data_IF_616560520554
#
_entry.id   IF_616560520554
#
_cell.length_a   1.000
_cell.length_b   1.000
_cell.length_c   1.000
_cell.angle_alpha   90.00
_cell.angle_beta   90.00
_cell.angle_gamma   90.00
#
_symmetry.space_group_name_H-M   'P 1'
#
loop_
_entity.id
_entity.type
_entity.pdbx_description
1 polymer ?
#
# COMPACT_ATOMS: atom_id res chain seq x y z
N UNK A 1 -33.24 -0.35 -3.58
CA UNK A 1 -32.51 0.87 -4.28
C UNK A 1 -32.88 2.38 -3.74
N UNK A 2 -34.69 2.35 -3.42
CA UNK A 2 -34.56 3.63 -3.15
C UNK A 2 -34.15 4.40 -1.80
N UNK A 3 -33.69 3.36 -0.99
CA UNK A 3 -33.33 3.60 0.65
C UNK A 3 -31.65 4.03 0.62
N UNK A 4 -30.78 3.68 -0.15
CA UNK A 4 -29.81 3.46 -0.47
C UNK A 4 -29.55 4.86 -0.68
N UNK A 5 -30.52 5.20 -2.13
CA UNK A 5 -30.25 6.75 -2.89
C UNK A 5 -30.68 7.65 -1.72
N UNK A 6 -31.73 7.60 -1.34
CA UNK A 6 -32.43 8.04 0.01
C UNK A 6 -30.88 8.79 0.73
N UNK A 7 -29.98 7.56 1.44
CA UNK A 7 -29.63 7.62 2.69
C UNK A 7 -28.22 8.44 1.89
N UNK A 8 -28.00 7.83 0.56
CA UNK A 8 -26.52 8.65 0.07
C UNK A 8 -26.75 10.01 -0.17
N UNK A 9 -28.29 10.72 -0.30
CA UNK A 9 -28.36 12.12 -0.75
C UNK A 9 -28.64 12.88 0.77
N UNK A 10 -28.96 12.34 1.68
CA UNK A 10 -29.18 12.76 3.32
C UNK A 10 -27.70 12.67 3.82
N UNK A 11 -26.41 12.30 3.18
CA UNK A 11 -25.71 12.47 3.39
C UNK A 11 -23.92 13.16 3.07
N UNK A 12 -24.39 12.51 1.45
CA UNK A 12 -23.53 12.83 0.82
C UNK A 12 -22.32 12.32 1.21
N UNK A 13 -21.91 11.42 1.89
CA UNK A 13 -20.43 11.20 2.49
C UNK A 13 -20.07 10.58 1.19
N UNK A 14 -18.26 10.76 1.30
CA UNK A 14 -17.44 10.40 0.30
C UNK A 14 -16.42 9.88 1.17
N UNK A 15 -15.30 9.41 0.02
CA UNK A 15 -14.39 8.20 0.32
C UNK A 15 -12.76 8.60 -0.22
N UNK A 16 -12.14 9.96 -0.11
CA UNK A 16 -10.88 10.08 -1.23
C UNK A 16 -9.78 9.38 -0.57
N UNK A 17 -8.65 8.22 -1.25
CA UNK A 17 -7.99 7.52 -0.73
C UNK A 17 -6.73 7.70 -1.90
N UNK A 18 -5.94 7.47 -1.46
CA UNK A 18 -5.10 7.45 -2.22
C UNK A 18 -4.66 6.10 -2.88
N UNK A 19 -3.51 6.14 -3.64
CA UNK A 19 -2.82 4.38 -4.52
C UNK A 19 -1.56 5.12 -4.69
N UNK A 20 -0.73 4.24 -4.94
CA UNK A 20 0.81 4.57 -5.28
C UNK A 20 1.96 4.82 -4.15
N UNK A 21 1.40 5.52 -3.02
CA UNK A 21 2.08 5.00 -1.95
C UNK A 21 3.18 4.60 -1.68
N UNK A 22 3.67 3.35 -2.31
CA UNK A 22 5.26 2.88 -1.76
C UNK A 22 6.02 2.83 -3.25
N UNK A 23 5.45 3.20 -4.54
CA UNK A 23 5.64 3.44 -5.49
C UNK A 23 6.29 4.92 -5.75
N UNK A 24 5.57 5.97 -4.90
CA UNK A 24 5.70 7.29 -4.63
C UNK A 24 7.40 7.50 -4.02
N UNK A 25 7.40 6.58 -2.62
CA UNK A 25 8.49 6.59 -2.32
C UNK A 25 9.69 5.77 -2.73
N UNK A 26 9.60 4.99 -3.72
CA UNK A 26 10.02 4.19 -4.51
C UNK A 26 11.25 5.37 -5.67
N UNK A 27 9.92 5.92 -5.88
CA UNK A 27 10.79 7.07 -6.95
C UNK A 27 11.45 8.17 -6.45
N UNK A 28 10.80 8.71 -5.29
CA UNK A 28 12.19 9.70 -4.70
C UNK A 28 13.51 8.86 -3.95
N UNK A 29 13.55 7.74 -4.18
CA UNK A 29 14.44 7.23 -3.36
C UNK A 29 14.58 6.85 -1.67
N UNK A 30 13.49 7.30 -1.37
CA UNK A 30 12.90 7.13 -0.26
C UNK A 30 12.45 5.28 1.12
N UNK A 31 13.55 4.95 1.60
CA UNK A 31 12.94 3.80 2.16
C UNK A 31 11.83 3.88 2.87
N UNK A 32 10.75 2.74 2.30
CA UNK A 32 9.31 2.83 3.52
C UNK A 32 9.43 2.75 4.78
N UNK A 33 10.52 2.21 5.37
CA UNK A 33 10.64 2.32 7.18
C UNK A 33 11.53 3.44 6.98
N UNK A 34 11.15 4.59 8.07
CA UNK A 34 12.01 5.26 8.56
C UNK A 34 11.42 6.69 8.51
N UNK A 35 11.85 7.99 9.25
CA UNK A 35 11.67 9.20 9.41
C UNK A 35 11.12 10.08 8.15
N UNK A 36 11.36 9.72 7.52
CA UNK A 36 11.45 10.35 6.16
C UNK A 36 9.57 9.87 5.39
N UNK A 37 9.59 9.10 5.30
CA UNK A 37 8.80 8.30 4.72
C UNK A 37 7.83 8.67 5.55
N UNK A 38 7.31 8.99 7.04
CA UNK A 38 6.57 9.52 7.87
C UNK A 38 5.93 10.35 8.05
N UNK A 39 7.29 11.82 7.28
CA UNK A 39 7.00 12.82 7.28
C UNK A 39 6.54 13.25 5.95
N UNK A 40 6.60 12.58 4.95
CA UNK A 40 5.77 12.54 3.51
C UNK A 40 4.24 12.00 3.95
N UNK A 41 4.60 11.13 4.57
CA UNK A 41 3.21 10.17 4.70
C UNK A 41 2.16 11.38 5.59
N UNK A 42 2.47 11.81 6.78
CA UNK A 42 1.87 13.22 7.33
C UNK A 42 1.23 14.20 6.84
N UNK A 43 2.54 15.05 5.64
CA UNK A 43 2.15 16.02 4.95
C UNK A 43 1.13 15.95 3.84
N UNK A 44 1.37 14.92 2.99
CA UNK A 44 -0.17 14.39 1.86
C UNK A 44 -1.23 14.29 2.59
N UNK A 45 -1.34 13.12 3.85
CA UNK A 45 -2.30 13.32 4.54
C UNK A 45 -3.25 14.45 5.20
N UNK A 46 -2.09 15.40 5.73
CA UNK A 46 -2.39 16.67 5.95
C UNK A 46 -3.18 17.76 5.02
N UNK A 47 -2.23 17.81 3.98
CA UNK A 47 -2.72 18.88 2.67
C UNK A 47 -3.72 18.29 2.52
N UNK A 48 -4.32 16.67 2.13
CA UNK A 48 -5.23 16.78 1.47
C UNK A 48 -6.85 16.46 2.28
N UNK A 49 -6.06 16.62 3.71
CA UNK A 49 -7.12 16.86 4.69
C UNK A 49 -7.96 18.60 4.79
N UNK A 50 -7.10 19.42 4.62
CA UNK A 50 -7.20 21.08 4.47
C UNK A 50 -8.19 21.36 3.28
N UNK A 51 -7.71 20.37 2.22
CA UNK A 51 -7.86 20.77 0.65
C UNK A 51 -9.90 20.26 0.78
N UNK A 52 -9.84 18.75 1.35
CA UNK A 52 -11.11 18.82 1.73
C UNK A 52 -12.13 19.14 2.39
N UNK A 53 -12.30 19.57 3.84
CA UNK A 53 -12.16 20.37 4.59
C UNK A 53 -13.12 21.93 3.75
N UNK A 54 -11.84 22.06 3.17
CA UNK A 54 -12.75 23.49 2.58
C UNK A 54 -13.52 23.34 1.19
N UNK A 55 -13.25 22.17 0.30
CA UNK A 55 -13.48 21.49 -0.63
C UNK A 55 -15.48 21.52 -0.21
N UNK A 56 -15.64 20.85 0.88
CA UNK A 56 -16.80 20.14 1.34
C UNK A 56 -18.02 21.64 1.77
N UNK A 57 -16.93 22.72 2.41
CA UNK A 57 -17.59 23.64 2.97
C UNK A 57 -17.86 24.65 1.70
N UNK A 58 -17.45 24.87 0.36
CA UNK A 58 -17.54 25.62 -0.52
C UNK A 58 -18.77 24.71 -1.24
N UNK A 59 -18.70 23.57 -1.38
CA UNK A 59 -20.03 22.87 -1.59
C UNK A 59 -21.11 23.17 -1.36
N UNK A 60 -21.35 23.12 -0.20
CA UNK A 60 -22.41 23.37 1.19
C UNK A 60 -22.77 25.06 0.99
N UNK A 61 -21.91 25.72 0.21
CA UNK A 61 -22.19 27.53 0.35
C UNK A 61 -22.84 27.29 -1.20
N UNK A 62 -22.36 26.49 -2.10
CA UNK A 62 -22.98 26.59 -3.87
C UNK A 62 -24.08 25.60 -3.80
N UNK A 63 -24.28 24.71 -3.20
CA UNK A 63 -25.42 23.63 -3.18
C UNK A 63 -26.30 23.37 -1.92
N UNK A 64 -26.09 24.19 -0.43
CA UNK A 64 -26.50 23.50 0.10
C UNK A 64 -26.04 22.24 1.11
N UNK A 65 -26.70 22.69 2.40
CA UNK A 65 -26.17 20.78 3.73
C UNK A 65 -26.90 20.10 3.40
N UNK A 66 -26.51 18.55 3.17
CA UNK A 66 -27.96 17.82 3.21
C UNK A 66 -28.54 17.85 4.37
N UNK A 67 -29.51 17.07 4.74
CA UNK A 67 -30.14 16.51 5.88
C UNK A 67 -29.41 16.28 6.64
N UNK A 68 -28.17 15.67 7.04
CA UNK A 68 -27.51 15.11 8.39
C UNK A 68 -26.83 15.74 8.75
N UNK A 69 -26.71 16.79 8.03
CA UNK A 69 -25.67 17.84 8.08
C UNK A 69 -25.86 19.60 8.22
N UNK A 70 -27.07 20.18 8.75
CA UNK A 70 -27.79 21.25 8.90
C UNK A 70 -27.52 21.67 9.97
N UNK A 71 -26.40 22.79 9.93
CA UNK A 71 -26.39 24.03 10.23
C UNK A 71 -24.57 23.53 11.09
N UNK A 72 -24.35 22.64 10.02
CA UNK A 72 -22.50 22.35 9.92
C UNK A 72 -21.26 23.19 8.72
N UNK A 73 -21.75 23.49 8.10
CA UNK A 73 -21.54 24.51 7.19
C UNK A 73 -20.31 23.33 6.51
N UNK A 74 -21.39 22.10 6.19
CA UNK A 74 -20.28 21.05 5.26
C UNK A 74 -21.40 20.79 4.66
N UNK A 75 -21.08 19.85 3.16
CA UNK A 75 -21.50 19.16 2.00
C UNK A 75 -21.63 17.84 2.29
N UNK A 76 -20.59 17.37 3.13
CA UNK A 76 -20.21 15.56 2.81
C UNK A 76 -20.12 15.44 4.41
N UNK A 77 -20.57 14.02 4.71
CA UNK A 77 -20.60 13.73 6.23
C UNK A 77 -19.17 12.96 6.55
N UNK A 78 -18.40 12.42 5.59
CA UNK A 78 -17.06 12.14 5.78
C UNK A 78 -16.67 12.68 3.81
N UNK A 79 -15.51 12.30 4.20
CA UNK A 79 -14.48 13.04 3.46
C UNK A 79 -13.13 11.92 2.75
N UNK A 80 -12.78 11.56 3.80
CA UNK A 80 -11.30 11.01 3.39
C UNK A 80 -11.70 9.43 3.95
N UNK A 81 -11.26 8.08 3.11
CA UNK A 81 -11.17 6.72 3.41
C UNK A 81 -10.45 6.21 2.77
N UNK A 82 -8.94 4.85 3.01
CA UNK A 82 -8.67 4.85 2.49
C UNK A 82 -8.97 2.81 2.01
N UNK A 83 -8.99 3.29 0.66
CA UNK A 83 -9.73 1.53 -0.14
C UNK A 83 -8.61 0.53 -0.42
N UNK A 84 -8.35 -0.59 -0.41
CA UNK A 84 -7.19 -1.89 -0.77
C UNK A 84 -6.65 -1.80 -2.43
N UNK A 85 -7.71 -0.53 -3.21
CA UNK A 85 -7.16 -0.51 -4.80
C UNK A 85 -6.51 -1.74 -5.61
N UNK A 86 -6.53 -2.91 -5.57
CA UNK A 86 -5.33 -3.55 -5.46
C UNK A 86 -6.03 -3.95 -7.30
N UNK A 87 -6.79 -3.19 -7.59
CA UNK A 87 -7.26 -3.68 -8.63
C UNK A 87 -7.18 -2.52 -9.56
N UNK A 88 -7.56 -1.22 -9.15
CA UNK A 88 -7.51 -0.28 -9.73
C UNK A 88 -5.72 0.77 -10.33
N UNK A 89 -5.40 0.39 -8.91
CA UNK A 89 -3.69 0.50 -9.31
C UNK A 89 -3.17 0.17 -10.74
N UNK A 90 -3.02 -1.12 -10.87
CA UNK A 90 -2.91 -1.34 -12.22
C UNK A 90 -3.94 -0.76 -13.36
N UNK A 91 -4.64 -0.65 -13.50
CA UNK A 91 -5.54 0.79 -14.27
C UNK A 91 -4.61 1.72 -14.37
N UNK A 92 -4.74 2.24 -12.97
CA UNK A 92 -3.93 3.59 -12.77
C UNK A 92 -2.59 3.87 -12.64
N UNK A 93 -2.09 3.30 -13.66
CA UNK A 93 -0.30 3.26 -14.00
C UNK A 93 0.72 2.32 -13.29
N UNK A 94 -0.15 0.64 -12.62
CA UNK A 94 0.49 -0.50 -12.44
C UNK A 94 1.57 0.14 -11.18
N UNK A 95 1.07 1.12 -10.52
CA UNK A 95 1.92 1.49 -8.93
C UNK A 95 1.43 0.58 -8.25
N UNK A 96 1.88 0.79 -7.13
CA UNK A 96 2.13 0.00 -5.65
C UNK A 96 0.22 0.41 -5.25
N UNK A 97 -0.15 -0.86 -5.00
CA UNK A 97 -2.20 -0.89 -4.11
C UNK A 97 -2.02 0.23 -2.95
N UNK A 98 -2.61 1.21 -3.07
CA UNK A 98 -3.34 1.81 -1.89
C UNK A 98 -1.79 2.56 -1.26
N UNK A 99 -2.24 2.28 -0.09
CA UNK A 99 -0.79 2.41 0.93
C UNK A 99 -0.13 1.42 1.22
N UNK A 100 -0.13 -0.08 0.64
CA UNK A 100 0.40 -0.88 0.61
C UNK A 100 1.98 -0.94 0.11
N UNK A 101 2.86 -1.51 0.54
CA UNK A 101 3.66 -1.90 -0.08
C UNK A 101 3.84 -2.71 -1.28
N UNK A 102 4.64 -2.92 -1.97
CA UNK A 102 4.71 -4.43 -3.35
C UNK A 102 4.67 -5.15 -2.66
N UNK A 103 4.31 -6.37 -2.95
CA UNK A 103 4.52 -7.50 -2.71
C UNK A 103 5.81 -8.20 -3.35
N UNK A 104 6.23 -7.64 -4.96
CA UNK A 104 7.35 -7.94 -4.97
C UNK A 104 7.71 -7.54 -6.30
N UNK A 105 9.21 -6.68 -6.22
CA UNK A 105 9.44 -5.86 -7.35
C UNK A 105 9.32 -6.83 -8.92
N UNK A 106 9.36 -8.14 -8.97
CA UNK A 106 8.98 -8.48 -10.24
C UNK A 106 8.21 -10.42 -9.83
N UNK A 107 6.86 -9.84 -10.95
CA UNK A 107 6.13 -10.75 -11.09
C UNK A 107 5.56 -11.30 -12.00
N UNK A 108 4.58 -12.55 -12.48
CA UNK A 108 4.08 -12.84 -13.73
C UNK A 108 2.35 -12.52 -13.26
N UNK A 109 1.35 -12.17 -13.77
CA UNK A 109 -0.07 -12.51 -13.33
C UNK A 109 -0.66 -13.33 -14.80
N UNK A 110 -1.40 -13.95 -14.12
CA UNK A 110 -1.91 -14.82 -14.95
C UNK A 110 -3.45 -13.97 -15.82
N UNK A 111 -3.89 -13.44 -16.36
CA UNK A 111 -5.20 -13.04 -16.82
C UNK A 111 -5.94 -13.62 -18.12
N UNK A 112 -7.02 -13.61 -18.14
CA UNK A 112 -8.03 -14.00 -19.13
C UNK A 112 -7.34 -13.84 -20.42
N UNK A 113 -6.71 -12.88 -20.80
CA UNK A 113 -6.22 -12.67 -21.91
C UNK A 113 -4.35 -12.67 -22.40
N UNK A 114 -4.00 -13.61 -21.47
CA UNK A 114 -2.54 -13.99 -21.33
C UNK A 114 -1.77 -13.68 -20.30
N UNK A 115 -0.23 -13.98 -19.73
CA UNK A 115 0.72 -13.62 -19.07
C UNK A 115 0.52 -12.13 -18.99
N UNK A 116 0.71 -11.56 -18.38
CA UNK A 116 1.38 -10.36 -17.81
C UNK A 116 1.85 -10.07 -16.63
N UNK A 117 3.64 -9.75 -17.53
CA UNK A 117 4.89 -9.45 -16.01
C UNK A 117 4.85 -8.07 -16.29
N UNK A 118 5.02 -7.93 -14.25
CA UNK A 118 5.43 -6.61 -14.35
C UNK A 118 6.89 -6.97 -13.55
N UNK A 119 7.10 -5.39 -13.69
CA UNK A 119 8.88 -4.92 -13.23
C UNK A 119 8.05 -3.82 -12.48
N UNK A 120 9.30 -3.47 -11.46
CA UNK A 120 9.09 -2.30 -11.10
C UNK A 120 9.86 -1.29 -11.66
N UNK A 121 9.40 -0.46 -11.98
CA UNK A 121 9.70 0.60 -12.85
C UNK A 121 11.07 1.44 -12.17
N UNK A 122 10.79 1.62 -11.49
CA UNK A 122 11.78 2.34 -10.12
C UNK A 122 12.81 1.82 -10.44
N UNK A 123 12.87 0.39 -10.14
CA UNK A 123 13.99 -0.81 -9.74
C UNK A 123 14.56 -0.71 -11.40
N UNK A 124 14.30 -1.33 -12.33
CA UNK A 124 14.46 -1.49 -13.50
C UNK A 124 15.70 -0.20 -13.85
N UNK A 125 14.73 0.53 -13.35
CA UNK A 125 15.85 2.20 -13.83
C UNK A 125 16.98 2.61 -12.47
N UNK A 126 16.97 1.68 -12.04
CA UNK A 126 18.12 1.47 -10.96
C UNK A 126 19.19 0.99 -11.18
N UNK A 127 18.69 -0.49 -11.91
CA UNK A 127 19.62 -1.83 -12.23
C UNK A 127 19.69 -1.19 -13.78
N UNK A 128 19.18 0.02 -14.80
CA UNK A 128 19.90 0.04 -15.97
C UNK A 128 21.12 1.32 -15.57
N UNK A 129 21.09 2.40 -14.65
CA UNK A 129 22.11 3.11 -13.91
C UNK A 129 23.05 2.24 -13.73
N UNK A 130 23.25 1.15 -13.18
CA UNK A 130 23.71 0.30 -12.36
C UNK A 130 24.33 -0.87 -13.27
N UNK A 131 23.91 -0.87 -15.10
CA UNK A 131 24.64 -2.07 -16.07
C UNK A 131 23.81 -3.38 -15.85
N UNK A 132 22.71 -3.42 -15.00
CA UNK A 132 22.23 -4.65 -13.86
C UNK A 132 21.22 -5.16 -14.57
N UNK A 133 20.26 -4.24 -15.57
CA UNK A 133 19.37 -4.55 -15.91
C UNK A 133 19.04 -5.74 -17.28
N UNK A 134 19.65 -7.03 -16.78
CA UNK A 134 19.26 -8.09 -17.75
C UNK A 134 18.59 -8.54 -17.41
N UNK A 135 18.14 -10.14 -18.17
CA UNK A 135 17.59 -11.54 -17.62
C UNK A 135 18.35 -12.53 -16.42
N UNK A 136 19.60 -12.07 -16.41
CA UNK A 136 19.98 -13.22 -14.94
C UNK A 136 19.17 -12.74 -13.48
N UNK A 137 19.50 -11.43 -13.81
CA UNK A 137 18.83 -10.55 -12.62
C UNK A 137 17.80 -10.74 -12.28
N UNK A 138 16.93 -10.25 -13.27
CA UNK A 138 15.66 -10.34 -12.99
C UNK A 138 15.09 -12.05 -13.11
N UNK A 139 15.84 -12.84 -13.38
CA UNK A 139 15.33 -14.63 -12.82
C UNK A 139 15.67 -14.48 -11.32
N UNK A 140 17.04 -13.90 -10.98
CA UNK A 140 17.07 -13.53 -9.65
C UNK A 140 15.96 -13.65 -8.86
N UNK A 141 15.94 -12.18 -9.20
CA UNK A 141 15.03 -11.55 -7.97
C UNK A 141 13.51 -12.16 -8.10
N UNK A 142 12.65 -12.99 -9.20
CA UNK A 142 11.42 -13.39 -9.67
C UNK A 142 11.87 -15.10 -8.43
N UNK A 143 12.59 -15.69 -8.46
CA UNK A 143 13.16 -16.81 -7.68
C UNK A 143 13.34 -16.32 -6.51
N UNK A 144 13.69 -15.71 -5.91
CA UNK A 144 13.49 -14.94 -4.31
C UNK A 144 12.36 -14.35 -4.20
N UNK A 145 11.22 -14.56 -4.82
CA UNK A 145 10.25 -13.83 -4.86
C UNK A 145 10.14 -12.25 -4.87
N UNK A 146 11.14 -11.87 -5.69
CA UNK A 146 10.96 -10.61 -5.45
C UNK A 146 11.61 -9.25 -5.29
N UNK A 147 11.93 -9.98 -3.75
CA UNK A 147 13.35 -9.48 -2.91
C UNK A 147 14.40 -9.37 -4.06
N UNK A 148 15.11 -8.17 -3.42
CA UNK A 148 16.61 -7.78 -3.95
C UNK A 148 17.56 -7.86 -2.81
N UNK A 149 17.23 -8.33 -1.86
CA UNK A 149 18.11 -8.03 -0.38
C UNK A 149 19.29 -9.36 -0.48
N UNK A 150 19.45 -10.04 -1.89
CA UNK A 150 20.88 -10.75 -2.35
C UNK A 150 22.04 -10.49 -3.71
N UNK A 151 21.35 -9.03 -3.92
CA UNK A 151 21.92 -8.36 -4.79
C UNK A 151 22.92 -7.69 -4.01
N UNK A 152 24.40 -8.37 -4.06
CA UNK A 152 25.52 -7.47 -3.72
C UNK A 152 25.87 -6.23 -3.98
N UNK A 153 25.43 -5.80 -5.62
CA UNK A 153 25.83 -4.95 -5.89
C UNK A 153 24.80 -3.88 -5.65
N UNK A 154 23.77 -3.87 -4.85
CA UNK A 154 22.94 -2.86 -4.45
C UNK A 154 23.88 -2.07 -3.05
N UNK A 155 23.68 -1.18 -2.65
CA UNK A 155 23.62 -0.74 -1.39
C UNK A 155 22.62 -0.89 -0.40
N UNK A 156 22.69 -0.94 0.79
CA UNK A 156 21.74 -1.61 1.79
C UNK A 156 20.94 0.03 1.92
N UNK A 157 20.92 0.73 1.46
CA UNK A 157 19.60 2.13 1.66
C UNK A 157 18.59 1.60 0.15
N UNK A 158 19.46 0.80 -0.82
CA UNK A 158 18.69 0.58 -1.72
C UNK A 158 17.85 -0.56 -1.53
N UNK A 159 18.56 -1.39 -1.32
CA UNK A 159 17.83 -2.94 -0.80
C UNK A 159 16.73 -1.89 0.30
N UNK A 160 17.03 -1.35 1.39
CA UNK A 160 15.31 -1.04 1.92
C UNK A 160 14.50 -0.10 1.22
N UNK A 161 15.15 0.64 0.29
CA UNK A 161 13.81 0.77 -0.79
C UNK A 161 13.05 0.07 -1.68
N UNK A 162 13.35 -0.80 -2.33
CA UNK A 162 12.65 -2.20 -2.41
C UNK A 162 12.81 -3.33 -2.22
N UNK A 163 12.39 -3.06 -0.62
CA UNK A 163 11.83 -4.03 0.26
C UNK A 163 10.62 -4.62 -0.12
N UNK A 164 10.19 -5.73 -0.17
CA UNK A 164 9.03 -6.10 0.01
C UNK A 164 8.10 -6.09 0.96
N UNK A 165 7.09 -6.12 0.86
CA UNK A 165 6.05 -6.29 2.11
C UNK A 165 6.31 -7.38 3.05
N UNK A 166 6.64 -8.59 2.75
CA UNK A 166 6.96 -9.17 3.89
C UNK A 166 8.31 -8.95 4.69
N UNK A 167 9.30 -8.09 3.78
CA UNK A 167 10.62 -7.61 4.08
C UNK A 167 9.98 -6.49 5.15
N UNK A 168 9.71 -5.50 4.73
CA UNK A 168 8.84 -4.67 5.65
C UNK A 168 8.53 -4.68 7.11
N UNK A 169 9.11 -3.99 7.76
CA UNK A 169 8.60 -4.03 9.65
C UNK A 169 6.53 -4.14 9.66
N UNK A 170 5.72 -5.07 10.20
CA UNK A 170 4.61 -4.90 10.28
C UNK A 170 3.82 -3.83 11.16
N UNK A 171 4.99 -3.40 12.30
CA UNK A 171 5.28 -2.02 12.86
C UNK A 171 5.16 -1.04 12.41
N UNK A 172 6.02 -0.69 11.00
CA UNK A 172 6.18 0.17 10.69
C UNK A 172 4.50 0.59 9.35
N UNK A 173 4.35 0.00 9.25
CA UNK A 173 2.65 -0.36 8.58
C UNK A 173 1.61 0.27 9.56
N UNK A 174 1.96 -0.02 10.47
CA UNK A 174 0.51 0.25 11.94
C UNK A 174 1.35 1.85 12.08
N UNK A 175 2.58 2.37 12.27
CA UNK A 175 2.82 3.46 12.61
C UNK A 175 2.35 4.69 11.57
N UNK A 176 2.73 4.26 10.51
CA UNK A 176 2.47 5.17 8.92
C UNK A 176 0.74 5.06 9.51
N UNK A 177 0.02 4.41 9.07
CA UNK A 177 -1.32 3.96 9.66
C UNK A 177 -1.71 4.56 10.40
N UNK A 178 -1.45 4.76 12.04
CA UNK A 178 -1.76 5.96 12.91
C UNK A 178 -1.19 6.89 12.53
N UNK A 179 -0.43 7.54 12.22
CA UNK A 179 -0.31 9.18 11.88
C UNK A 179 -1.21 9.35 10.63
N UNK A 180 -1.29 8.88 9.75
CA UNK A 180 -2.61 9.14 8.52
C UNK A 180 -4.34 9.32 9.10
N UNK A 181 -4.27 8.27 9.91
CA UNK A 181 -5.51 7.90 10.62
C UNK A 181 -6.42 9.29 11.26
N UNK A 182 -5.26 10.29 12.21
CA UNK A 182 -5.72 11.41 12.03
C UNK A 182 -6.31 12.42 11.31
N UNK A 183 -5.87 12.43 10.29
CA UNK A 183 -6.66 12.84 8.52
C UNK A 183 -7.72 12.41 8.04
N UNK A 184 -7.72 10.98 8.24
CA UNK A 184 -9.09 10.22 7.62
C UNK A 184 -10.31 9.95 8.26
N UNK A 185 -11.47 10.43 8.21
CA UNK A 185 -12.59 10.56 8.45
C UNK A 185 -13.17 8.96 8.96
N UNK A 186 -13.06 8.05 8.11
CA UNK A 186 -13.02 6.74 8.04
C UNK A 186 -12.29 5.57 8.35
N UNK A 187 -12.38 4.71 7.89
CA UNK A 187 -11.22 3.27 8.69
C UNK A 187 -10.30 3.70 7.46
N UNK A 188 -9.31 2.44 7.16
CA UNK A 188 -8.23 2.24 6.54
C UNK A 188 -8.24 1.02 6.18
N UNK A 189 -8.32 0.25 4.96
CA UNK A 189 -8.13 -0.80 4.24
C UNK A 189 -6.75 -1.61 4.59
N UNK A 190 -6.41 -1.56 6.18
CA UNK A 190 -5.01 -1.88 6.21
C UNK A 190 -4.66 -3.45 6.48
N UNK A 191 -3.75 -3.69 5.62
CA UNK A 191 -3.17 -4.81 5.61
C UNK A 191 -2.15 -5.32 5.85
N UNK A 192 -1.89 -6.72 6.95
CA UNK A 192 -0.81 -6.74 7.36
C UNK A 192 -0.12 -8.23 6.61
N UNK A 193 1.17 -8.65 6.44
CA UNK A 193 1.73 -9.48 6.00
C UNK A 193 2.69 -10.61 7.35
N UNK A 194 1.78 -11.25 7.81
CA UNK A 194 1.91 -12.17 8.66
C UNK A 194 2.54 -13.54 7.93
N UNK A 195 3.54 -13.76 8.85
CA UNK A 195 4.64 -15.13 8.35
C UNK A 195 3.88 -15.81 9.19
N UNK A 196 3.94 -17.48 7.72
CA UNK A 196 2.87 -18.75 8.59
C UNK A 196 3.62 -19.10 9.87
N UNK A 197 4.37 -18.61 10.42
CA UNK A 197 5.84 -19.73 10.93
C UNK A 197 5.51 -18.42 12.41
N UNK A 198 4.66 -17.46 12.42
CA UNK A 198 4.27 -15.94 13.54
C UNK A 198 3.45 -16.35 14.17
N UNK A 199 3.89 -16.70 15.60
CA UNK A 199 3.59 -17.31 16.72
C UNK A 199 2.23 -16.59 16.98
N UNK A 200 0.77 -16.77 17.25
CA UNK A 200 -0.41 -16.24 17.42
C UNK A 200 0.13 -14.85 18.69
N UNK A 201 0.91 -15.19 19.32
CA UNK A 201 1.31 -14.23 20.44
C UNK A 201 2.13 -13.22 19.64
N UNK A 202 2.46 -12.86 18.65
CA UNK A 202 2.91 -11.46 18.19
C UNK A 202 1.93 -11.36 16.96
N UNK A 203 0.99 -11.77 16.51
CA UNK A 203 -0.31 -11.73 16.07
C UNK A 203 -0.51 -10.82 16.38
N UNK A 204 -1.47 -11.27 17.65
CA UNK A 204 -2.19 -10.82 19.02
C UNK A 204 -1.79 -8.94 19.13
N UNK A 205 0.05 -9.03 19.74
CA UNK A 205 0.87 -8.11 20.17
C UNK A 205 1.27 -7.11 18.87
N UNK A 206 0.87 -7.21 17.47
CA UNK A 206 0.34 -6.42 16.39
C UNK A 206 -0.91 -5.40 16.39
N UNK A 207 -1.63 -6.40 16.89
CA UNK A 207 -3.05 -5.66 16.67
C UNK A 207 -3.76 -4.95 17.83
N UNK A 208 -3.18 -5.77 19.25
CA UNK A 208 -2.97 -4.48 20.23
C UNK A 208 -2.37 -3.39 20.35
N UNK A 209 -1.16 -3.18 19.45
CA UNK A 209 -0.38 -2.09 19.27
C UNK A 209 -0.86 -1.08 17.94
N UNK A 210 -1.88 -1.54 17.10
CA UNK A 210 -2.58 -0.67 16.76
C UNK A 210 -3.44 -0.16 17.04
N UNK A 211 -4.07 -1.12 17.97
CA UNK A 211 -4.79 -0.03 18.94
C UNK A 211 -4.47 1.28 19.60
N UNK A 212 -3.95 0.80 20.30
CA UNK A 212 -2.33 1.54 21.06
C UNK A 212 -2.22 2.71 20.32
N UNK A 213 -2.03 2.93 19.23
CA UNK A 213 -1.63 3.79 17.97
C UNK A 213 -2.96 4.64 17.56
N UNK A 214 -3.89 4.32 17.87
CA UNK A 214 -5.15 4.60 17.42
C UNK A 214 -5.88 4.12 16.26
N UNK A 215 -5.12 3.56 15.74
CA UNK A 215 -5.96 2.84 14.27
C UNK A 215 -7.39 2.07 14.49
N UNK A 216 -7.90 2.17 13.43
CA UNK A 216 -9.40 2.46 13.70
C UNK A 216 -9.81 0.86 13.16
N UNK A 217 -8.85 0.13 12.56
CA UNK A 217 -9.65 -1.03 11.91
C UNK A 217 -8.27 -1.32 11.43
N UNK A 218 -7.62 -2.67 11.37
CA UNK A 218 -7.62 -3.93 9.98
C UNK A 218 -7.91 -4.53 9.15
N UNK A 219 -7.89 -4.76 8.03
CA UNK A 219 -8.26 -5.44 7.20
C UNK A 219 -7.77 -7.09 6.61
N UNK A 220 -6.99 -7.29 6.31
CA UNK A 220 -6.56 -8.63 5.87
C UNK A 220 -5.63 -8.76 7.22
N UNK A 221 -5.15 -10.43 7.27
CA UNK A 221 -3.89 -10.76 7.53
C UNK A 221 -3.53 -11.50 6.28
N UNK A 222 -2.82 -11.27 5.66
CA UNK A 222 -1.90 -11.88 4.54
C UNK A 222 -0.80 -12.78 5.33
N UNK A 223 -0.37 -13.93 4.32
CA UNK A 223 0.47 -14.35 4.60
C UNK A 223 1.18 -15.49 3.40
N UNK A 224 2.70 -15.78 3.07
CA UNK A 224 2.68 -16.57 2.29
C UNK A 224 2.19 -17.81 1.82
N UNK A 225 2.23 -18.07 0.85
CA UNK A 225 1.08 -19.25 0.68
C UNK A 225 2.21 -20.47 0.69
N UNK A 226 2.13 -21.37 1.33
CA UNK A 226 3.09 -22.78 1.64
C UNK A 226 3.53 -23.41 -0.08
N UNK A 227 2.43 -23.59 -0.31
CA UNK A 227 2.56 -24.23 -1.98
C UNK A 227 3.35 -23.09 -2.71
N UNK A 228 2.94 -22.05 -2.80
CA UNK A 228 4.04 -20.92 -3.59
C UNK A 228 5.87 -21.03 -2.71
N UNK A 229 5.77 -20.98 -1.85
CA UNK A 229 7.48 -21.34 -0.93
C UNK A 229 7.92 -22.72 -1.71
N UNK A 230 7.08 -23.55 -1.52
CA UNK A 230 7.31 -24.84 -2.08
C UNK A 230 7.96 -25.16 -3.85
N UNK A 231 6.69 -24.53 -4.37
CA UNK A 231 7.35 -24.08 -5.96
C UNK A 231 8.63 -23.50 -6.34
N UNK A 232 8.96 -22.26 -5.39
CA UNK A 232 10.25 -21.31 -5.30
C UNK A 232 11.15 -22.14 -4.61
N UNK A 233 11.23 -23.35 -3.92
CA UNK A 233 11.91 -24.14 -3.06
C UNK A 233 13.38 -24.76 -4.67
N UNK A 234 11.17 -25.71 -5.71
CA UNK A 234 12.06 -26.49 -6.51
C UNK A 234 12.81 -25.82 -7.56
N UNK A 235 12.15 -24.78 -7.80
CA UNK A 235 12.75 -23.53 -9.11
C UNK A 235 14.64 -23.43 -8.53
N UNK A 236 14.65 -23.06 -7.92
CA UNK A 236 15.79 -22.98 -7.16
C UNK A 236 16.41 -24.29 -6.84
N UNK A 237 16.33 -25.67 -6.56
CA UNK A 237 17.49 -26.73 -6.54
C UNK A 237 17.54 -26.91 -8.51
N UNK A 238 16.58 -26.55 -9.28
CA UNK A 238 16.47 -27.26 -10.65
C UNK A 238 17.14 -25.98 -11.72
N UNK A 239 17.96 -24.84 -10.67
CA UNK A 239 18.77 -24.22 -11.32
C UNK A 239 20.32 -24.20 -10.61
N UNK A 240 20.24 -25.19 -9.86
CA UNK A 240 22.20 -25.25 -9.00
C UNK A 240 22.62 -26.78 -10.07
N UNK A 241 21.61 -27.58 -10.94
CA UNK A 241 21.55 -28.62 -11.70
C UNK A 241 22.03 -28.21 -12.98
N UNK A 242 22.36 -27.37 -13.86
CA UNK A 242 22.51 -26.92 -15.10
C UNK A 242 24.25 -25.99 -15.10
#
# INVERSE_FOLDING_TARGET
MKSCHNFAKRQRALGLGVLGWHSLLQSKNIAFEGLEAQFLNAEIHNIIRERCDRATSKLAEEFGEPEHLRGYGKRNMTTMAIAPTTSSSFILGQVSPSIEPLNSNYFTKDLAKGKFTYKNPHLEQLLEEKGKNNTTTWKSILVKGGSVQHLDFLSEHEKDVFKTFGEISQKEIVIQAAQRQKYIDQGQSLNVMISPKCPPKQVSELLIFGWEQGVKSFYYQRSANPSQELARSILNCSSCEG
#
